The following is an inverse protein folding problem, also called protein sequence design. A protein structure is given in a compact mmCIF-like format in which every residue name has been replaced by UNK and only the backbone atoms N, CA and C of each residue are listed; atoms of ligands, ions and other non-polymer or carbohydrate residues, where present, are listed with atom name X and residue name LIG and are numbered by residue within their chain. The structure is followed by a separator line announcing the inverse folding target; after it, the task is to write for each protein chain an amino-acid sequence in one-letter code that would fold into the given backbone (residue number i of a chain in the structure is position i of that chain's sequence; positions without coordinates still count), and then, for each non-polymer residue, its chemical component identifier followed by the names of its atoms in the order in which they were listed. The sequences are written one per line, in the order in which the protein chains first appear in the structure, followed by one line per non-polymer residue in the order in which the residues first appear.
data_IF_557492433333
#
_entry.id   IF_557492433333
#
_cell.length_a   1.000
_cell.length_b   1.000
_cell.length_c   1.000
_cell.angle_alpha   90.00
_cell.angle_beta   90.00
_cell.angle_gamma   90.00
#
_symmetry.space_group_name_H-M   'P 1'
#
loop_
_entity.id
_entity.type
_entity.pdbx_description
1 polymer ?
#
# COMPACT_ATOMS: atom_id res chain seq x y z
N UNK A 1 11.03 -21.00 -2.00
CA UNK A 1 10.39 -19.98 -1.11
C UNK A 1 8.74 -20.19 -1.48
N UNK A 2 7.71 -20.26 -0.60
CA UNK A 2 5.92 -20.69 -0.84
C UNK A 2 5.79 -18.70 -1.13
N UNK A 3 4.39 -18.92 -1.32
CA UNK A 3 3.60 -17.68 -1.44
C UNK A 3 3.34 -17.33 0.03
N UNK A 4 2.53 -17.84 0.80
CA UNK A 4 2.37 -17.63 2.01
C UNK A 4 3.93 -16.34 2.64
N UNK A 5 5.24 -17.09 2.65
CA UNK A 5 6.26 -16.58 2.89
C UNK A 5 6.44 -15.20 2.47
N UNK A 6 6.10 -15.32 1.17
CA UNK A 6 6.73 -14.22 0.68
C UNK A 6 5.75 -12.53 0.94
N UNK A 7 3.83 -13.13 0.74
CA UNK A 7 3.30 -12.22 1.29
C UNK A 7 3.35 -11.65 2.24
N UNK A 8 3.43 -12.52 3.39
CA UNK A 8 3.54 -12.19 4.88
C UNK A 8 5.07 -11.18 4.98
N UNK A 9 6.04 -11.47 4.46
CA UNK A 9 7.02 -10.30 4.43
C UNK A 9 6.96 -9.29 3.94
N UNK A 10 6.48 -9.04 2.93
CA UNK A 10 6.00 -7.95 2.53
C UNK A 10 4.88 -7.40 3.10
N UNK A 11 4.08 -7.52 3.95
CA UNK A 11 3.10 -7.59 4.31
C UNK A 11 3.56 -6.20 5.75
N UNK A 12 4.49 -7.05 5.97
CA UNK A 12 5.67 -6.76 7.27
C UNK A 12 6.42 -5.19 6.73
N UNK A 13 6.65 -5.10 5.79
CA UNK A 13 7.27 -4.17 4.70
C UNK A 13 6.47 -2.78 4.62
N UNK A 14 5.01 -3.31 4.52
CA UNK A 14 4.06 -2.49 4.49
C UNK A 14 3.60 -1.61 6.05
N UNK A 15 3.66 -2.55 6.58
CA UNK A 15 3.50 -2.19 8.00
C UNK A 15 4.41 -0.97 8.63
N UNK A 16 5.43 -1.29 8.14
CA UNK A 16 6.67 -0.32 8.91
C UNK A 16 6.41 0.97 7.69
N UNK A 17 6.51 0.97 6.68
CA UNK A 17 5.95 2.15 5.60
C UNK A 17 4.70 2.65 5.92
N UNK A 18 3.57 2.08 6.86
CA UNK A 18 2.63 2.65 6.91
C UNK A 18 3.02 3.89 8.38
N UNK A 19 3.67 2.79 9.28
CA UNK A 19 4.39 4.09 10.09
C UNK A 19 4.70 4.88 10.47
N UNK A 20 5.73 5.09 9.01
CA UNK A 20 6.32 6.04 8.61
C UNK A 20 5.48 6.94 7.97
N UNK A 21 4.39 6.68 6.90
CA UNK A 21 3.67 7.43 6.69
C UNK A 21 2.43 8.25 7.50
N UNK A 22 2.49 7.82 8.95
CA UNK A 22 1.74 8.23 9.86
C UNK A 22 2.35 9.54 9.99
N UNK A 23 4.07 8.75 10.79
CA UNK A 23 5.07 10.18 11.07
C UNK A 23 4.82 11.21 10.20
N UNK A 24 5.32 11.09 9.08
CA UNK A 24 4.95 12.10 8.19
C UNK A 24 4.29 13.04 7.88
N UNK A 25 2.77 12.58 7.91
CA UNK A 25 1.09 12.88 8.09
C UNK A 25 1.44 14.30 9.84
N UNK A 26 1.95 13.24 10.67
CA UNK A 26 1.98 14.08 12.00
C UNK A 26 2.84 15.71 11.84
N UNK A 27 3.93 15.15 10.91
CA UNK A 27 5.19 15.77 10.76
C UNK A 27 4.67 17.43 10.02
N UNK A 28 3.76 17.11 8.77
CA UNK A 28 3.23 18.04 8.14
C UNK A 28 2.32 18.60 8.46
N UNK A 29 1.35 18.05 9.58
CA UNK A 29 0.44 18.95 10.40
C UNK A 29 1.21 20.29 10.95
N UNK A 30 2.12 20.18 11.47
CA UNK A 30 3.37 20.94 12.33
C UNK A 30 3.57 21.93 11.36
N UNK A 31 3.97 21.67 9.73
CA UNK A 31 5.12 22.26 9.52
C UNK A 31 4.50 22.39 7.79
N UNK A 32 3.17 23.15 7.56
CA UNK A 32 1.85 22.77 6.56
C UNK A 32 2.32 23.78 5.29
N UNK A 33 2.92 24.82 5.87
CA UNK A 33 3.85 25.67 4.88
C UNK A 33 5.31 25.52 4.62
N UNK A 34 5.74 24.56 5.43
CA UNK A 34 7.26 24.07 4.13
C UNK A 34 7.00 22.94 3.18
N UNK A 35 7.80 23.70 2.31
CA UNK A 35 7.64 22.32 0.97
C UNK A 35 8.24 21.06 1.50
N UNK A 36 9.49 21.33 2.17
CA UNK A 36 9.81 19.91 2.02
C UNK A 36 9.43 18.90 3.05
N UNK A 37 8.51 19.19 4.24
CA UNK A 37 7.77 17.91 4.76
C UNK A 37 6.49 17.70 3.40
N UNK A 38 5.85 18.72 2.83
CA UNK A 38 5.07 18.54 1.87
C UNK A 38 5.78 17.22 1.08
N UNK A 39 7.30 17.53 0.72
CA UNK A 39 7.48 15.94 -0.38
C UNK A 39 7.60 15.13 0.05
N UNK A 40 8.30 15.12 1.51
CA UNK A 40 8.30 14.11 2.48
C UNK A 40 6.91 13.36 2.86
N UNK A 41 6.29 13.67 2.55
CA UNK A 41 4.67 13.03 2.97
C UNK A 41 4.37 12.60 1.63
N UNK A 42 4.25 13.34 0.57
CA UNK A 42 4.00 12.75 -1.03
C UNK A 42 4.97 11.11 -1.34
N UNK A 43 6.12 11.68 -1.03
CA UNK A 43 6.93 10.22 -1.24
C UNK A 43 6.83 8.90 -0.22
N UNK A 44 6.20 9.63 0.73
CA UNK A 44 5.80 7.93 1.56
C UNK A 44 4.54 7.72 1.49
N UNK A 45 3.99 8.64 0.45
CA UNK A 45 2.24 8.58 -0.03
C UNK A 45 2.75 6.98 -0.84
N UNK A 46 3.29 7.61 -2.27
CA UNK A 46 4.16 6.73 -3.02
C UNK A 46 4.70 5.34 -2.44
N UNK A 47 5.54 5.83 -1.41
CA UNK A 47 5.86 4.75 -1.28
C UNK A 47 4.56 3.72 -0.85
N UNK A 48 3.86 3.84 0.05
CA UNK A 48 2.70 2.86 0.74
C UNK A 48 1.76 2.14 -0.29
N UNK A 49 1.52 3.27 -1.37
CA UNK A 49 0.85 2.63 -2.37
C UNK A 49 1.01 1.37 -3.07
N UNK A 50 2.30 1.53 -3.64
CA UNK A 50 3.41 0.86 -3.86
C UNK A 50 3.49 -0.56 -3.54
N UNK A 51 3.64 -0.29 -1.90
CA UNK A 51 3.65 -1.76 -0.91
C UNK A 51 2.30 -2.19 -0.96
N UNK A 52 1.21 -1.47 -0.82
CA UNK A 52 -0.17 -1.64 -0.58
C UNK A 52 -0.52 -2.94 -1.66
N UNK A 53 -0.45 -2.38 -3.04
CA UNK A 53 -0.80 -2.94 -4.16
C UNK A 53 0.24 -4.25 -4.66
N UNK A 54 1.06 -4.42 -4.20
CA UNK A 54 1.94 -5.87 -3.98
C UNK A 54 1.46 -6.56 -2.81
N UNK A 55 0.89 -6.23 -1.85
CA UNK A 55 0.61 -6.82 -0.62
C UNK A 55 -1.01 -7.65 -1.52
N UNK A 56 -1.40 -6.92 -1.55
CA UNK A 56 -2.74 -7.34 -2.28
C UNK A 56 -2.54 -7.98 -3.71
N UNK A 57 -1.41 -8.28 -4.41
CA UNK A 57 -1.26 -8.86 -5.29
C UNK A 57 -0.69 -10.11 -4.90
N UNK A 58 0.26 -10.59 -3.59
CA UNK A 58 0.48 -11.73 -3.70
C UNK A 58 -0.37 -12.57 -2.96
N UNK A 59 -1.34 -11.29 -2.28
CA UNK A 59 -2.60 -12.07 -1.16
C UNK A 59 -2.83 -13.16 -2.58
N UNK A 60 -3.58 -12.28 -3.63
CA UNK A 60 -4.55 -12.47 -4.57
C UNK A 60 -3.88 -14.26 -5.33
N UNK A 61 -2.52 -13.71 -5.36
CA UNK A 61 -1.99 -14.94 -6.16
C UNK A 61 -1.88 -16.23 -4.96
N UNK A 62 -2.27 -16.38 -4.16
CA UNK A 62 -1.68 -17.16 -3.54
C UNK A 62 -3.31 -17.34 -3.42
N UNK A 63 -4.32 -17.17 -3.55
CA UNK A 63 -5.31 -17.81 -3.36
C UNK A 63 -5.81 -18.15 -4.73
N UNK A 64 -4.92 -18.31 -5.71
CA UNK A 64 -5.30 -18.53 -7.00
C UNK A 64 -5.69 -17.31 -8.34
N UNK A 65 -5.90 -16.78 -7.61
CA UNK A 65 -6.08 -15.44 -8.78
C UNK A 65 -4.70 -14.99 -9.46
N UNK A 66 -4.52 -14.38 -10.86
CA UNK A 66 -3.91 -14.18 -11.85
C UNK A 66 -4.28 -12.39 -11.68
N UNK A 67 -2.83 -12.11 -11.31
CA UNK A 67 -2.80 -10.61 -11.11
C UNK A 67 -1.74 -9.75 -11.66
N UNK A 68 -1.96 -8.73 -12.83
CA UNK A 68 -0.84 -8.64 -13.57
C UNK A 68 -0.41 -7.24 -13.07
N UNK A 69 -0.74 -6.27 -12.53
CA UNK A 69 -0.42 -5.08 -12.34
C UNK A 69 -1.62 -4.31 -11.26
N UNK A 70 -0.92 -3.60 -10.38
CA UNK A 70 -1.91 -2.67 -9.29
C UNK A 70 -3.04 -2.18 -9.62
N UNK A 71 -3.75 -1.87 -10.57
CA UNK A 71 -5.13 -1.36 -10.74
C UNK A 71 -5.44 -3.25 -10.70
N UNK A 72 -5.65 -4.25 -11.09
CA UNK A 72 -6.00 -5.47 -11.17
C UNK A 72 -6.02 -5.71 -10.21
N UNK A 73 -4.84 -5.43 -9.21
CA UNK A 73 -5.17 -6.09 -7.81
C UNK A 73 -6.08 -5.13 -7.09
N UNK A 74 -6.17 -3.92 -6.81
CA UNK A 74 -6.96 -3.42 -6.29
C UNK A 74 -8.58 -3.95 -6.88
N UNK A 75 -8.75 -3.96 -7.71
CA UNK A 75 -10.30 -4.52 -8.45
C UNK A 75 -10.33 -6.14 -7.68
N UNK A 76 -9.40 -6.70 -8.01
CA UNK A 76 -9.87 -8.32 -7.42
C UNK A 76 -10.06 -7.83 -6.12
N UNK A 77 -8.77 -7.16 -5.03
CA UNK A 77 -9.68 -6.90 -3.54
C UNK A 77 -10.67 -6.23 -3.60
N UNK A 78 -10.82 -5.21 -4.35
CA UNK A 78 -12.31 -4.93 -3.85
C UNK A 78 -13.53 -6.01 -4.01
N UNK A 79 -13.23 -7.17 -4.80
CA UNK A 79 -14.22 -7.69 -5.64
C UNK A 79 -14.23 -8.67 -4.47
N UNK A 80 -13.10 -9.18 -3.89
CA UNK A 80 -13.01 -10.22 -2.54
C UNK A 80 -13.37 -9.28 -1.16
N UNK A 81 -13.53 -8.45 -1.21
CA UNK A 81 -14.49 -7.58 0.07
C UNK A 81 -12.62 -7.44 0.97
N UNK A 82 -11.93 -7.08 0.10
CA UNK A 82 -10.48 -7.07 1.26
C UNK A 82 -10.52 -5.35 1.15
N UNK A 83 -10.51 -4.93 0.68
CA UNK A 83 -10.83 -3.25 0.32
C UNK A 83 -12.01 -2.60 0.16
N UNK A 84 -12.72 -1.82 1.12
CA UNK A 84 -14.23 -1.48 0.89
C UNK A 84 -14.10 -0.42 -1.10
N UNK A 85 -13.26 0.65 -0.62
CA UNK A 85 -13.36 2.00 -1.83
C UNK A 85 -12.25 1.97 -2.39
N UNK A 86 -12.68 0.60 -3.49
CA UNK A 86 -11.67 0.50 -4.45
C UNK A 86 -11.29 2.05 -5.56
N UNK A 87 -12.28 2.81 -5.73
CA UNK A 87 -12.68 3.63 -6.13
C UNK A 87 -11.55 4.70 -6.05
N UNK A 88 -10.92 4.80 -4.74
CA UNK A 88 -10.21 5.47 -4.08
C UNK A 88 -8.85 5.32 -4.41
N UNK A 89 -8.94 4.04 -5.14
CA UNK A 89 -7.47 3.11 -4.99
C UNK A 89 -7.17 3.91 -6.18
N UNK A 90 -8.05 3.21 -7.35
CA UNK A 90 -7.57 3.58 -8.53
C UNK A 90 -7.55 5.20 -9.13
#
# INVERSE_FOLDING_TARGET
MNNDLRWKQRFQNFEKAFTVFQRRIDEYEVHIDEEAYQMALVQAYEIIVELAWKVMKDYLENDGFDVKNGKQAIRQAFQNELIRDGEIWL
#
